data_IF_368676488419
#
_entry.id   IF_368676488419
#
_cell.length_a   1.000
_cell.length_b   1.000
_cell.length_c   1.000
_cell.angle_alpha   90.00
_cell.angle_beta   90.00
_cell.angle_gamma   90.00
#
_symmetry.space_group_name_H-M   'P 1'
#
loop_
_entity.id
_entity.type
_entity.pdbx_description
1 polymer ?
#
# COMPACT_ATOMS: atom_id res chain seq x y z
N UNK A 1 24.26 55.90 2.98
CA UNK A 1 23.66 55.34 3.68
C UNK A 1 22.40 54.67 3.76
N UNK A 2 21.38 55.11 3.01
CA UNK A 2 19.93 54.44 2.73
C UNK A 2 20.66 53.68 1.37
N UNK A 3 21.18 53.01 0.59
CA UNK A 3 21.25 51.83 -0.30
C UNK A 3 22.01 50.72 0.33
N UNK A 4 22.76 50.74 1.68
CA UNK A 4 23.53 49.37 1.99
C UNK A 4 22.03 48.73 3.10
N UNK A 5 21.13 49.55 3.50
CA UNK A 5 20.08 49.08 4.10
C UNK A 5 19.24 48.50 3.39
N UNK A 6 18.37 48.99 1.97
CA UNK A 6 17.92 48.58 0.84
C UNK A 6 17.94 47.22 0.70
N UNK A 7 19.46 46.79 0.63
CA UNK A 7 20.43 45.82 0.10
C UNK A 7 19.94 44.40 1.15
N UNK A 8 20.28 44.97 2.64
CA UNK A 8 20.09 43.81 3.69
C UNK A 8 19.08 43.39 3.64
N UNK A 9 17.75 44.40 3.52
CA UNK A 9 16.60 43.87 3.41
C UNK A 9 15.94 43.07 2.07
N UNK A 10 16.56 43.39 1.11
CA UNK A 10 16.22 42.52 0.03
C UNK A 10 16.59 41.02 -0.23
N UNK A 11 18.14 41.17 0.78
CA UNK A 11 18.48 39.58 0.67
C UNK A 11 17.99 39.24 1.85
N UNK A 12 17.45 39.40 2.88
CA UNK A 12 16.63 38.68 4.06
C UNK A 12 15.47 38.36 3.36
N UNK A 13 14.64 39.26 2.48
CA UNK A 13 13.55 38.85 2.02
C UNK A 13 13.51 37.62 0.87
N UNK A 14 14.67 37.72 -0.12
CA UNK A 14 15.22 36.57 -0.47
C UNK A 14 15.30 35.30 -0.23
N UNK A 15 16.18 35.61 0.95
CA UNK A 15 16.35 33.96 2.04
C UNK A 15 15.26 33.48 2.58
N UNK A 16 14.46 34.52 3.20
CA UNK A 16 12.72 33.98 3.22
C UNK A 16 11.81 33.30 2.13
N UNK A 17 12.15 34.18 1.20
CA UNK A 17 10.88 33.24 0.06
C UNK A 17 12.08 32.29 -0.78
N UNK A 18 12.94 31.83 -0.55
CA UNK A 18 13.80 30.90 -0.85
C UNK A 18 14.08 29.98 -0.10
N UNK A 19 13.49 29.95 1.23
CA UNK A 19 13.53 28.63 2.69
C UNK A 19 11.55 28.35 2.26
N UNK A 20 10.95 29.51 2.29
CA UNK A 20 9.42 28.96 2.34
C UNK A 20 9.54 28.41 1.10
N UNK A 21 9.69 28.50 -0.19
CA UNK A 21 9.76 27.65 -1.36
C UNK A 21 10.22 26.07 -1.04
N UNK A 22 11.57 26.06 -0.47
CA UNK A 22 12.06 24.81 -0.26
C UNK A 22 11.44 24.17 0.66
N UNK A 23 10.42 24.46 1.59
CA UNK A 23 9.95 24.25 2.60
C UNK A 23 8.68 23.23 1.70
N UNK A 24 7.65 24.26 0.84
CA UNK A 24 6.93 24.17 0.05
C UNK A 24 6.99 23.20 -0.98
N UNK A 25 8.25 22.97 -1.55
CA UNK A 25 8.73 21.77 -2.81
C UNK A 25 8.98 20.58 -1.81
N UNK A 26 9.68 21.07 -0.73
CA UNK A 26 9.58 19.22 0.33
C UNK A 26 8.19 18.97 0.98
N UNK A 27 7.38 19.12 1.42
CA UNK A 27 6.20 19.25 1.57
C UNK A 27 5.45 18.73 0.29
N UNK A 28 5.57 19.34 -0.63
CA UNK A 28 5.01 19.14 -2.17
C UNK A 28 5.19 17.28 -2.45
N UNK A 29 6.84 17.14 -2.39
CA UNK A 29 7.67 15.90 -2.66
C UNK A 29 7.28 14.83 -1.60
N UNK A 30 7.13 15.51 -0.49
CA UNK A 30 7.32 14.24 0.90
C UNK A 30 5.33 13.70 1.06
N UNK A 31 4.35 14.24 0.41
CA UNK A 31 3.07 14.22 0.73
C UNK A 31 2.38 13.04 0.27
N UNK A 32 2.58 12.45 -0.56
CA UNK A 32 2.24 10.78 -1.02
C UNK A 32 2.92 9.89 -0.62
N UNK A 33 4.03 10.26 -0.20
CA UNK A 33 4.76 9.16 1.49
C UNK A 33 4.23 9.02 2.05
N UNK A 34 4.05 9.86 2.75
CA UNK A 34 3.31 10.46 3.95
C UNK A 34 1.84 9.55 4.08
N UNK A 35 1.24 10.10 2.78
CA UNK A 35 -0.24 9.90 2.69
C UNK A 35 -0.57 8.41 2.75
N UNK A 36 0.75 7.70 1.78
CA UNK A 36 0.64 6.06 1.30
C UNK A 36 0.85 5.80 2.92
N UNK A 37 1.88 5.93 3.90
CA UNK A 37 1.84 5.38 5.16
C UNK A 37 1.28 6.00 5.97
N UNK A 38 0.41 6.90 5.87
CA UNK A 38 -0.43 6.77 6.78
C UNK A 38 -1.65 5.74 6.41
N UNK A 39 -2.41 5.58 5.16
CA UNK A 39 -3.13 4.81 4.83
C UNK A 39 -2.80 3.19 5.38
N UNK A 40 -1.26 2.82 5.09
CA UNK A 40 -1.25 1.47 5.69
C UNK A 40 -1.19 1.40 7.06
N UNK A 41 -0.94 2.31 7.98
CA UNK A 41 -0.73 2.49 9.38
C UNK A 41 -2.53 2.72 9.54
N UNK A 42 -3.39 2.44 9.37
CA UNK A 42 -5.02 2.87 9.47
C UNK A 42 -5.36 1.57 9.05
N UNK A 43 -5.15 1.10 8.23
CA UNK A 43 -5.26 -0.91 7.54
C UNK A 43 -4.75 -1.49 9.08
N UNK A 44 -3.04 -1.18 9.79
CA UNK A 44 -2.61 -2.38 10.99
C UNK A 44 -3.65 -2.20 11.61
N UNK A 45 -4.20 -0.91 12.00
CA UNK A 45 -5.78 -1.02 13.03
C UNK A 45 -6.67 -1.88 12.92
N UNK A 46 -6.76 -2.58 11.49
CA UNK A 46 -8.20 -3.34 11.32
C UNK A 46 -7.52 -4.82 11.88
N UNK A 47 -7.93 -5.65 12.71
CA UNK A 47 -7.45 -6.55 13.01
C UNK A 47 -8.54 -7.53 12.37
N UNK A 48 -7.57 -8.25 11.91
CA UNK A 48 -8.83 -9.95 11.34
C UNK A 48 -9.54 -10.64 11.76
N UNK A 49 -11.03 -11.05 11.96
CA UNK A 49 -11.77 -11.24 12.79
C UNK A 49 -12.16 -10.98 14.01
N UNK A 50 -11.68 -9.98 14.23
CA UNK A 50 -12.03 -9.20 15.44
C UNK A 50 -12.13 -7.95 15.59
N UNK A 51 -11.87 -6.49 14.49
CA UNK A 51 -12.28 -5.51 13.73
C UNK A 51 -13.52 -5.98 13.61
N UNK A 52 -14.97 -4.59 13.53
CA UNK A 52 -16.52 -5.00 13.62
C UNK A 52 -16.73 -4.63 12.37
N UNK A 53 -17.79 -4.27 11.93
CA UNK A 53 -18.34 -3.50 10.59
C UNK A 53 -18.40 -2.67 11.46
N UNK A 54 -18.51 -1.62 11.79
CA UNK A 54 -17.98 -0.33 12.78
C UNK A 54 -16.74 0.15 12.74
N UNK A 55 -16.15 -0.62 12.93
CA UNK A 55 -14.61 -0.18 12.98
C UNK A 55 -13.73 -0.28 11.58
N UNK A 56 -14.33 -0.86 10.52
CA UNK A 56 -14.03 -1.34 9.02
C UNK A 56 -14.54 0.37 8.82
N UNK A 57 -16.08 0.80 9.28
CA UNK A 57 -17.01 1.89 8.46
C UNK A 57 -15.72 3.07 9.14
N UNK A 58 -15.34 3.24 10.50
CA UNK A 58 -15.00 4.24 10.57
C UNK A 58 -13.52 4.43 10.11
N UNK A 59 -12.68 3.74 10.25
CA UNK A 59 -11.34 3.24 9.46
C UNK A 59 -11.28 3.85 7.91
N UNK A 60 -12.56 3.52 6.88
CA UNK A 60 -13.17 3.84 5.40
C UNK A 60 -13.39 5.31 5.61
N UNK A 61 -14.43 5.70 6.75
CA UNK A 61 -14.57 7.63 6.87
C UNK A 61 -13.04 8.10 7.13
N UNK A 62 -12.06 7.53 8.04
CA UNK A 62 -10.63 8.48 8.39
C UNK A 62 -9.89 8.24 7.21
N UNK A 63 -9.78 7.05 6.03
CA UNK A 63 -8.98 7.17 5.23
C UNK A 63 -9.61 7.48 3.63
N UNK A 64 -11.05 8.07 3.42
CA UNK A 64 -11.93 8.27 2.49
C UNK A 64 -11.93 7.29 1.45
N UNK A 65 -11.86 5.90 1.90
CA UNK A 65 -12.23 4.61 0.83
C UNK A 65 -13.78 4.84 0.72
N UNK A 66 -14.11 4.19 -0.37
CA UNK A 66 -15.07 4.18 -1.07
C UNK A 66 -15.99 2.40 -1.29
N UNK A 67 -16.98 2.53 -1.18
CA UNK A 67 -17.64 0.90 -1.70
C UNK A 67 -17.96 0.71 -2.91
N UNK A 68 -17.77 -0.48 -3.35
CA UNK A 68 -18.32 -0.76 -5.10
C UNK A 68 -19.27 -1.26 -5.08
N UNK A 69 -20.36 -1.70 -3.74
CA UNK A 69 -21.81 -2.07 -3.71
C UNK A 69 -22.16 -1.54 -2.91
N UNK A 70 -23.60 -2.04 -2.33
CA UNK A 70 -24.35 -1.68 -1.08
C UNK A 70 -23.67 -2.13 -0.09
N UNK A 71 -23.13 -1.40 0.74
CA UNK A 71 -22.40 -2.25 1.63
C UNK A 71 -23.47 -2.20 2.93
N UNK A 72 -23.27 -3.49 3.40
CA UNK A 72 -23.98 -3.85 4.66
C UNK A 72 -23.21 -5.03 5.81
N UNK A 73 -23.70 -5.23 6.94
CA UNK A 73 -22.63 -6.26 7.40
C UNK A 73 -22.16 -7.86 7.46
N UNK A 74 -23.36 -8.19 6.58
CA UNK A 74 -23.23 -9.24 5.81
C UNK A 74 -22.06 -9.85 5.17
N UNK A 75 -21.68 -8.23 3.93
CA UNK A 75 -20.92 -8.30 2.63
C UNK A 75 -20.64 -6.71 2.80
N UNK A 76 -19.13 -5.92 2.83
CA UNK A 76 -19.31 -4.67 2.42
C UNK A 76 -17.17 -4.86 2.08
N UNK A 77 -17.71 -4.28 0.90
CA UNK A 77 -15.91 -4.03 0.63
C UNK A 77 -15.51 -2.56 0.39
N UNK A 78 -14.52 -1.93 0.87
CA UNK A 78 -14.17 -0.38 0.87
C UNK A 78 -12.40 -0.52 0.12
N UNK A 79 -12.73 0.44 -0.79
CA UNK A 79 -11.21 0.83 -1.37
C UNK A 79 -10.66 1.93 -1.55
N UNK A 80 -9.65 1.95 -1.09
CA UNK A 80 -8.93 3.22 -1.06
C UNK A 80 -7.58 3.07 -1.99
N UNK A 81 -7.83 4.33 -3.44
CA UNK A 81 -6.56 4.49 -4.81
C UNK A 81 -5.80 5.91 -4.16
N UNK A 82 -4.90 5.51 -4.01
CA UNK A 82 -4.06 6.93 -4.48
C UNK A 82 -3.25 6.80 -6.22
N UNK A 83 -3.77 7.60 -6.41
CA UNK A 83 -2.32 7.36 -7.89
C UNK A 83 -1.18 8.34 -7.49
N UNK A 84 -0.49 7.78 -8.36
CA UNK A 84 0.60 8.04 -8.19
C UNK A 84 1.25 9.34 -8.88
N UNK A 85 0.40 9.93 -10.06
CA UNK A 85 0.86 11.03 -10.46
C UNK A 85 0.71 12.11 -9.49
N UNK A 86 0.45 12.26 -8.48
CA UNK A 86 0.49 12.64 -6.85
C UNK A 86 1.82 12.71 -6.81
N UNK A 87 2.43 11.50 -6.43
CA UNK A 87 3.69 11.69 -6.48
C UNK A 87 5.08 12.24 -7.35
N UNK A 88 5.83 13.42 -7.25
CA UNK A 88 6.40 14.18 -7.68
C UNK A 88 8.18 13.06 -7.63
N UNK A 89 8.29 12.98 -8.95
CA UNK A 89 9.44 12.59 -9.73
C UNK A 89 9.08 10.86 -9.83
N UNK A 90 8.00 10.65 -10.35
CA UNK A 90 7.85 9.22 -10.81
C UNK A 90 7.65 8.94 -12.26
N UNK A 91 8.81 8.75 -13.26
CA UNK A 91 8.82 9.23 -14.64
C UNK A 91 8.58 8.00 -15.90
N UNK A 92 7.83 7.26 -15.03
CA UNK A 92 7.89 6.14 -16.14
C UNK A 92 6.03 5.58 -16.10
N UNK A 93 5.23 6.35 -15.76
CA UNK A 93 3.97 6.26 -16.54
C UNK A 93 3.12 6.99 -15.30
N UNK A 94 2.10 7.63 -15.75
CA UNK A 94 0.91 7.94 -14.84
C UNK A 94 0.02 6.45 -14.82
N UNK A 95 -0.44 6.67 -13.99
CA UNK A 95 -1.69 5.24 -13.86
C UNK A 95 -0.62 4.36 -12.81
N UNK A 96 0.04 4.78 -11.80
CA UNK A 96 -0.09 3.87 -10.35
C UNK A 96 -0.42 3.85 -9.77
N UNK A 97 -0.95 2.91 -8.44
CA UNK A 97 -1.96 2.95 -7.84
C UNK A 97 -1.66 2.84 -6.70
N UNK A 98 -1.62 3.11 -5.78
CA UNK A 98 -1.72 2.00 -4.17
C UNK A 98 -2.82 2.05 -4.02
N UNK A 99 -3.44 0.71 -3.69
CA UNK A 99 -4.30 0.28 -3.61
C UNK A 99 -4.70 -0.02 -2.15
N UNK A 100 -5.38 0.24 -0.87
CA UNK A 100 -5.84 -0.62 -0.21
C UNK A 100 -7.28 -0.97 0.05
N UNK A 101 -7.72 -2.16 0.16
CA UNK A 101 -8.63 -2.55 0.34
C UNK A 101 -9.20 -3.54 1.78
N UNK A 102 -10.34 -3.80 1.92
CA UNK A 102 -10.41 -4.25 2.95
C UNK A 102 -12.34 -4.87 2.90
N UNK A 103 -12.49 -6.09 3.30
CA UNK A 103 -13.92 -6.12 3.64
C UNK A 103 -14.21 -6.88 4.71
N UNK A 104 -15.15 -6.87 4.94
CA UNK A 104 -16.14 -6.98 5.86
C UNK A 104 -17.56 -8.43 5.63
N UNK A 105 -17.67 -9.66 6.26
CA UNK A 105 -17.91 -10.45 6.11
C UNK A 105 -18.35 -11.24 7.75
N UNK A 106 -20.10 -11.42 7.75
CA UNK A 106 -20.37 -11.78 8.72
C UNK A 106 -20.18 -10.83 9.98
N UNK A 107 -19.58 -9.16 9.71
CA UNK A 107 -20.02 -8.27 10.36
C UNK A 107 -18.61 -8.19 11.57
N UNK A 108 -17.94 -8.67 10.62
CA UNK A 108 -15.92 -8.88 11.25
C UNK A 108 -15.32 -8.18 9.74
N UNK A 109 -14.24 -7.86 9.77
CA UNK A 109 -12.77 -7.62 9.23
C UNK A 109 -12.67 -9.26 8.44
N UNK A 110 -12.89 -9.46 7.11
CA UNK A 110 -11.94 -11.09 6.66
C UNK A 110 -11.33 -10.84 5.50
N UNK A 111 -11.02 -9.70 5.32
CA UNK A 111 -10.09 -9.27 4.74
C UNK A 111 -9.39 -7.96 4.49
N UNK A 112 -8.03 -8.03 4.73
CA UNK A 112 -7.26 -6.79 4.36
C UNK A 112 -6.13 -6.81 3.37
N UNK A 113 -5.86 -5.89 1.97
CA UNK A 113 -5.64 -6.18 1.17
C UNK A 113 -4.54 -4.66 0.76
N UNK A 114 -3.33 -5.10 0.30
CA UNK A 114 -2.39 -3.64 0.07
C UNK A 114 -2.04 -3.44 -1.30
N UNK A 115 -2.55 -3.09 -2.12
CA UNK A 115 -1.88 -3.67 -3.33
C UNK A 115 -0.98 -2.35 -3.70
N UNK A 116 0.24 -2.31 -4.50
CA UNK A 116 1.08 -1.17 -5.01
C UNK A 116 1.26 -1.60 -6.48
N UNK A 117 0.69 -0.81 -7.31
CA UNK A 117 1.59 -0.93 -8.80
C UNK A 117 0.73 0.27 -10.05
N UNK A 118 1.59 -0.37 -11.25
CA UNK A 118 1.09 0.66 -12.04
C UNK A 118 -0.42 -0.16 -12.60
N UNK A 119 -1.46 0.34 -12.50
CA UNK A 119 -2.66 0.46 -13.40
C UNK A 119 -2.40 1.40 -14.47
N UNK A 120 -2.82 0.65 -16.06
CA UNK A 120 -2.34 0.83 -17.35
C UNK A 120 -4.07 1.00 -17.80
N UNK A 121 -4.26 2.51 -18.47
CA UNK A 121 -5.65 3.03 -18.75
C UNK A 121 -6.56 1.65 -19.31
N UNK A 122 -6.89 1.32 -18.25
CA UNK A 122 -8.30 0.93 -18.68
C UNK A 122 -8.19 -0.66 -19.46
N UNK A 123 -9.17 -1.82 -18.78
CA UNK A 123 -9.82 -3.20 -19.28
C UNK A 123 -9.10 -3.82 -18.46
N UNK A 124 -7.98 -4.26 -18.29
CA UNK A 124 -7.28 -5.57 -17.95
C UNK A 124 -5.63 -5.22 -17.43
N UNK A 125 -5.65 -5.13 -15.81
CA UNK A 125 -4.66 -5.02 -15.26
C UNK A 125 -4.10 -4.10 -14.41
N UNK A 126 -4.71 -4.55 -12.98
CA UNK A 126 -3.23 -4.15 -12.16
C UNK A 126 -2.12 -4.87 -12.15
N UNK A 127 -0.77 -4.27 -12.47
CA UNK A 127 0.01 -4.21 -11.47
C UNK A 127 1.68 -4.93 -11.78
N UNK A 128 2.71 -4.04 -12.67
CA UNK A 128 3.73 -5.68 -12.23
C UNK A 128 4.53 -6.01 -11.41
N UNK A 129 4.28 -5.43 -9.64
CA UNK A 129 3.97 -5.96 -8.39
C UNK A 129 3.67 -5.54 -7.61
N UNK A 130 2.81 -6.58 -7.15
CA UNK A 130 1.63 -5.84 -6.03
C UNK A 130 2.13 -6.71 -4.67
N UNK A 131 1.42 -6.29 -3.02
CA UNK A 131 1.55 -7.36 -2.26
C UNK A 131 -0.12 -7.48 -1.97
N UNK A 132 0.04 -8.89 -1.55
CA UNK A 132 -1.84 -9.10 -1.47
C UNK A 132 -1.66 -9.85 0.14
N UNK A 133 -2.23 -9.34 1.02
CA UNK A 133 -2.11 -9.96 2.36
C UNK A 133 -4.48 -10.70 2.28
N UNK A 134 -4.65 -11.68 2.28
CA UNK A 134 -5.52 -12.15 2.65
C UNK A 134 -5.82 -13.18 3.78
N UNK A 135 -6.00 -12.46 5.25
CA UNK A 135 -6.10 -13.33 6.53
C UNK A 135 -7.74 -14.28 5.85
N UNK A 136 -7.53 -15.23 5.79
CA UNK A 136 -8.59 -16.48 5.31
C UNK A 136 -9.28 -17.04 6.95
N UNK A 137 -10.64 -17.13 6.55
CA UNK A 137 -11.06 -18.20 7.79
C UNK A 137 -10.94 -19.88 7.24
N UNK A 138 -10.07 -20.65 7.77
CA UNK A 138 -9.68 -21.95 7.20
C UNK A 138 -10.74 -22.37 6.38
N UNK A 139 -12.14 -22.43 6.86
CA UNK A 139 -13.28 -22.79 6.12
C UNK A 139 -13.79 -22.35 4.94
N UNK A 140 -13.46 -21.33 4.31
CA UNK A 140 -13.69 -21.09 2.99
C UNK A 140 -12.97 -21.34 1.43
N UNK A 141 -11.75 -22.09 1.62
CA UNK A 141 -10.65 -22.30 0.83
C UNK A 141 -11.14 -23.81 0.99
N UNK A 142 -11.39 -24.64 0.12
CA UNK A 142 -11.10 -25.93 0.36
C UNK A 142 -9.72 -26.58 -0.29
N UNK A 143 -8.83 -25.85 -1.05
CA UNK A 143 -7.72 -26.67 -1.68
C UNK A 143 -6.69 -26.33 -1.13
N UNK A 144 -6.59 -25.24 0.31
CA UNK A 144 -5.25 -25.14 0.84
C UNK A 144 -5.72 -23.63 1.81
N UNK A 145 -4.79 -23.51 2.96
CA UNK A 145 -3.53 -23.90 3.74
C UNK A 145 -3.87 -24.61 5.13
N UNK A 146 -3.14 -25.50 5.36
CA UNK A 146 -3.20 -26.35 6.75
C UNK A 146 -2.29 -25.46 7.87
N UNK A 147 -1.40 -24.46 6.96
CA UNK A 147 -0.23 -23.85 7.77
C UNK A 147 -0.87 -22.69 8.29
N UNK A 148 -1.17 -22.09 9.47
CA UNK A 148 -0.71 -20.87 9.82
C UNK A 148 -0.63 -19.70 8.95
N UNK A 149 0.55 -19.39 8.07
CA UNK A 149 1.02 -18.62 7.41
C UNK A 149 1.27 -19.66 5.94
N UNK A 150 0.72 -19.02 4.97
CA UNK A 150 0.96 -19.28 3.40
C UNK A 150 1.58 -17.83 2.75
N UNK A 151 3.07 -17.97 1.97
CA UNK A 151 3.32 -16.92 1.82
C UNK A 151 4.34 -17.53 0.14
N UNK A 152 4.15 -16.45 -0.80
CA UNK A 152 4.70 -16.83 -1.80
C UNK A 152 4.62 -15.54 -2.73
N UNK A 153 6.39 -15.57 -3.40
CA UNK A 153 6.18 -14.97 -4.95
C UNK A 153 5.27 -15.26 -5.79
N UNK A 154 4.91 -14.57 -6.98
CA UNK A 154 3.90 -15.28 -8.03
C UNK A 154 4.81 -14.10 -9.37
N UNK A 155 5.18 -15.00 -10.41
CA UNK A 155 5.77 -14.19 -11.44
C UNK A 155 5.00 -14.40 -12.63
N UNK A 156 5.76 -13.04 -13.34
CA UNK A 156 4.71 -13.40 -15.20
C UNK A 156 5.95 -13.00 -16.01
N UNK A 157 5.52 -13.55 -17.62
CA UNK A 157 6.26 -13.52 -18.42
C UNK A 157 6.94 -11.68 -18.49
N UNK A 158 6.06 -10.96 -17.97
CA UNK A 158 6.49 -9.59 -18.07
C UNK A 158 6.90 -9.42 -17.17
N UNK A 159 7.10 -9.55 -15.93
CA UNK A 159 7.55 -9.34 -14.39
C UNK A 159 7.41 -10.32 -12.79
N UNK A 160 9.03 -10.27 -12.84
CA UNK A 160 9.65 -11.10 -12.74
C UNK A 160 9.37 -11.15 -11.37
N UNK A 161 8.73 -10.29 -10.59
CA UNK A 161 8.18 -9.70 -9.06
C UNK A 161 6.80 -9.74 -8.98
N UNK A 162 5.69 -10.25 -9.70
CA UNK A 162 5.02 -9.54 -10.01
C UNK A 162 3.69 -9.64 -9.25
N UNK A 163 3.64 -10.29 -7.92
CA UNK A 163 2.52 -10.79 -6.77
C UNK A 163 3.60 -11.26 -5.64
N UNK A 164 3.27 -10.64 -4.25
CA UNK A 164 3.75 -11.21 -3.14
C UNK A 164 2.52 -11.53 -2.48
N UNK A 165 2.12 -13.07 -2.33
CA UNK A 165 0.54 -13.12 -1.46
C UNK A 165 1.13 -13.79 -0.35
N UNK A 166 0.31 -13.46 0.84
CA UNK A 166 0.40 -13.78 1.83
C UNK A 166 -1.03 -14.26 2.60
N UNK A 167 -1.52 -15.45 2.68
CA UNK A 167 -2.72 -16.41 3.06
C UNK A 167 -2.25 -16.28 4.74
N UNK A 168 -2.82 -15.42 5.49
CA UNK A 168 -2.93 -16.21 7.07
C UNK A 168 -4.09 -16.70 7.29
N UNK A 169 -3.98 -17.39 8.34
CA UNK A 169 -5.01 -17.85 9.30
C UNK A 169 -4.75 -17.12 10.48
N UNK A 170 -6.11 -17.38 11.25
CA UNK A 170 -6.43 -16.58 12.80
C UNK A 170 -5.29 -17.61 13.79
N UNK A 171 -4.72 -18.12 13.24
CA UNK A 171 -3.33 -19.89 13.79
C UNK A 171 -1.97 -18.69 13.67
N UNK A 172 -2.01 -17.44 12.71
CA UNK A 172 -0.90 -17.38 12.59
C UNK A 172 -0.03 -16.78 13.86
N UNK A 173 0.51 -16.61 14.28
CA UNK A 173 1.13 -15.99 15.41
C UNK A 173 2.05 -14.77 15.24
N UNK A 174 1.76 -13.99 16.48
CA UNK A 174 2.17 -12.82 16.35
C UNK A 174 3.66 -12.16 15.92
N UNK A 175 4.50 -13.52 15.65
CA UNK A 175 5.71 -12.87 14.91
C UNK A 175 5.86 -13.30 13.62
N UNK A 176 4.60 -14.42 13.47
CA UNK A 176 4.05 -14.26 11.77
C UNK A 176 3.54 -12.53 11.03
N UNK A 177 2.49 -12.48 11.58
CA UNK A 177 1.81 -11.06 11.32
C UNK A 177 2.63 -10.20 11.28
N UNK A 178 4.05 -9.97 11.93
CA UNK A 178 5.57 -8.92 12.40
C UNK A 178 5.58 -9.05 11.17
N UNK A 179 6.40 -10.40 10.76
CA UNK A 179 7.27 -10.12 9.81
C UNK A 179 6.72 -10.05 8.21
N UNK A 180 5.68 -10.81 8.21
CA UNK A 180 4.94 -10.36 6.96
C UNK A 180 4.13 -9.16 6.97
N UNK A 181 3.88 -8.19 8.17
CA UNK A 181 3.25 -6.72 7.77
C UNK A 181 4.56 -5.70 8.13
N UNK A 182 5.83 -6.40 8.17
CA UNK A 182 6.86 -5.42 8.50
C UNK A 182 7.49 -4.45 7.01
N UNK A 183 6.30 -3.81 6.60
CA UNK A 183 6.59 -2.86 5.75
C UNK A 183 7.75 -2.18 5.86
N UNK A 184 8.56 -2.03 4.43
CA UNK A 184 9.97 -0.99 4.40
C UNK A 184 9.37 0.10 3.52
N UNK A 185 8.82 1.45 4.29
CA UNK A 185 8.31 2.48 3.98
C UNK A 185 9.22 3.88 3.43
N UNK A 186 10.88 3.05 3.89
CA UNK A 186 12.22 3.73 3.06
C UNK A 186 12.18 4.11 1.57
N UNK A 187 11.35 2.83 0.82
CA UNK A 187 11.71 2.86 -0.53
C UNK A 187 10.50 4.03 -1.08
N UNK A 188 9.52 4.43 -0.46
CA UNK A 188 8.72 5.28 -0.82
C UNK A 188 9.11 7.04 -0.73
N UNK A 189 10.51 6.95 -0.10
CA UNK A 189 11.04 8.63 0.17
C UNK A 189 12.17 8.30 -1.12
N UNK A 190 12.85 7.46 -1.82
CA UNK A 190 13.67 7.20 -2.71
C UNK A 190 13.81 7.97 -3.99
N UNK A 191 14.74 8.16 -4.84
CA UNK A 191 14.58 8.75 -6.41
C UNK A 191 13.70 7.38 -7.18
N UNK A 192 12.70 7.97 -7.51
CA UNK A 192 11.71 6.52 -8.05
C UNK A 192 10.81 5.62 -7.55
N UNK A 193 10.72 6.05 -6.14
CA UNK A 193 10.03 5.07 -5.66
C UNK A 193 10.13 3.74 -4.86
N UNK A 194 9.35 3.19 -4.81
CA UNK A 194 9.68 1.78 -4.36
C UNK A 194 9.98 0.97 -6.41
N UNK A 195 11.16 0.50 -6.80
CA UNK A 195 11.33 -0.42 -8.08
C UNK A 195 10.07 -1.78 -7.67
N UNK A 196 9.72 -1.94 -7.03
CA UNK A 196 8.98 -3.91 -6.67
C UNK A 196 8.49 -3.84 -5.29
N UNK A 197 7.41 -4.48 -5.25
CA UNK A 197 6.92 -5.16 -3.56
C UNK A 197 7.70 -5.74 -2.95
N UNK A 198 9.10 -6.28 -3.46
CA UNK A 198 10.65 -6.79 -2.35
C UNK A 198 10.59 -5.24 -1.68
N UNK A 199 11.32 -4.29 -2.18
CA UNK A 199 11.45 -3.17 -1.74
C UNK A 199 10.28 -2.44 -0.49
N UNK A 200 9.04 -2.94 -0.94
CA UNK A 200 8.01 -1.80 -0.30
C UNK A 200 7.85 -3.32 1.02
N UNK A 201 8.21 -4.73 0.81
CA UNK A 201 8.02 -5.47 1.94
C UNK A 201 8.64 -6.46 1.41
N UNK A 202 10.48 -6.03 2.36
CA UNK A 202 11.54 -7.29 2.18
C UNK A 202 11.01 -8.19 3.23
N UNK A 203 10.93 -9.46 2.69
CA UNK A 203 10.52 -10.19 2.95
C UNK A 203 11.52 -11.59 3.08
N UNK A 204 12.27 -12.29 3.70
CA UNK A 204 12.99 -13.19 3.78
C UNK A 204 12.75 -14.56 3.16
N UNK A 205 11.36 -14.77 2.36
CA UNK A 205 11.14 -16.12 2.18
C UNK A 205 11.79 -16.49 0.11
N UNK A 206 12.04 -17.40 0.19
CA UNK A 206 12.61 -17.84 -1.14
C UNK A 206 12.03 -17.30 -2.22
N UNK A 207 12.59 -16.79 -3.33
CA UNK A 207 11.75 -16.64 -4.46
C UNK A 207 11.87 -18.07 -5.28
N UNK A 208 10.59 -18.65 -6.08
CA UNK A 208 10.94 -20.05 -6.06
C UNK A 208 11.84 -19.68 -7.72
N UNK A 209 13.26 -20.34 -7.03
CA UNK A 209 14.70 -20.30 -8.09
C UNK A 209 13.48 -21.17 -9.29
N UNK A 210 12.97 -22.32 -9.93
CA UNK A 210 12.63 -22.98 -10.68
C UNK A 210 10.85 -23.46 -10.44
N UNK A 211 9.80 -23.00 -10.38
CA UNK A 211 8.78 -23.35 -10.56
C UNK A 211 7.33 -22.06 -10.71
N UNK A 212 6.97 -22.15 -11.93
CA UNK A 212 6.36 -23.24 -12.55
C UNK A 212 5.26 -22.12 -14.22
N UNK A 213 5.45 -22.58 -15.34
CA UNK A 213 4.59 -21.98 -16.00
C UNK A 213 3.39 -22.83 -15.58
N UNK A 214 2.82 -22.08 -15.60
CA UNK A 214 0.76 -22.06 -14.98
C UNK A 214 0.71 -21.84 -13.40
N UNK A 215 -0.01 -20.75 -13.26
CA UNK A 215 -0.91 -20.55 -12.43
C UNK A 215 -1.44 -20.53 -11.77
N UNK A 216 -1.06 -21.59 -10.69
CA UNK A 216 -1.81 -21.75 -9.13
C UNK A 216 -0.71 -21.53 -8.18
N UNK A 217 -1.25 -21.06 -7.05
CA UNK A 217 -0.91 -20.32 -5.70
C UNK A 217 -2.10 -20.98 -5.11
#
# INVERSE_FOLDING_TARGET
MGDDLAMKIALRRCGLIAGLLTVLCCAYLLYPAIRARYLFSRLETLRLGSSTFEDAKRVAAEIGAKTTEPCNPLFCEWSKRIDNAQLPRWWRGTGEVFVVTFDVKNSVISRTSTGYGIESDGINGFSPSSIRFDEVDEHWWRDRPTKPVTAGWSTSDRFRYYQFVVYMTRKATADDRKRYTAFDYGCLWKYHGCKDARELLPTADPFPENEFRDGHL
#
